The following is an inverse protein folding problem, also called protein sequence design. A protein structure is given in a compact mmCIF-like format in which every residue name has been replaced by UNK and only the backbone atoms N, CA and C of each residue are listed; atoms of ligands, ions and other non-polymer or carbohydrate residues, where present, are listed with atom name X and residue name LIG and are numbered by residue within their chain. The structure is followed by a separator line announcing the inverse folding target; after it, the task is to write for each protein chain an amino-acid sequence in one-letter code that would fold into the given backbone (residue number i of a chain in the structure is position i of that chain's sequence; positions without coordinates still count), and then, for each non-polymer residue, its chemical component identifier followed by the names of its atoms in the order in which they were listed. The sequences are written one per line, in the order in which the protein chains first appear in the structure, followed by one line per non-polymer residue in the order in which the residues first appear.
data_IF_826783159431
#
_entry.id   IF_826783159431
#
_cell.length_a   1.000
_cell.length_b   1.000
_cell.length_c   1.000
_cell.angle_alpha   90.00
_cell.angle_beta   90.00
_cell.angle_gamma   90.00
#
_symmetry.space_group_name_H-M   'P 1'
#
loop_
_entity.id
_entity.type
_entity.pdbx_description
1 polymer ?
#
# COMPACT_ATOMS: atom_id res chain seq x y z
N UNK A 1 14.36 15.10 1.99
CA UNK A 1 13.39 14.63 3.09
C UNK A 1 12.25 14.80 3.03
N UNK A 2 11.52 13.83 2.87
CA UNK A 2 9.99 13.81 2.86
C UNK A 2 9.40 14.97 3.65
N UNK A 3 8.87 16.06 3.48
CA UNK A 3 8.08 17.10 4.32
C UNK A 3 6.40 16.74 5.01
N UNK A 4 6.44 16.82 6.29
CA UNK A 4 5.17 16.29 6.76
C UNK A 4 3.66 16.09 5.87
N UNK A 5 3.65 17.29 5.26
CA UNK A 5 2.66 17.74 3.98
C UNK A 5 2.81 16.35 2.37
N UNK A 6 4.06 16.30 2.51
CA UNK A 6 4.04 15.22 1.77
C UNK A 6 3.94 13.57 1.97
N UNK A 7 4.12 13.27 3.60
CA UNK A 7 3.73 12.11 3.93
C UNK A 7 1.77 11.94 4.24
N UNK A 8 1.10 13.44 4.68
CA UNK A 8 -0.19 13.67 5.08
C UNK A 8 -1.42 13.52 4.06
N UNK A 9 -0.45 14.00 2.48
CA UNK A 9 -1.00 13.69 1.83
C UNK A 9 -0.95 12.30 0.73
N UNK A 10 -0.04 12.08 1.16
CA UNK A 10 -0.11 10.38 0.86
C UNK A 10 -0.83 9.26 1.63
N UNK A 11 -0.72 9.37 2.96
CA UNK A 11 -1.90 8.71 3.91
C UNK A 11 -3.67 8.81 3.81
N UNK A 12 -3.47 9.93 2.93
CA UNK A 12 -4.98 10.29 2.66
C UNK A 12 -5.47 9.97 1.29
N UNK A 13 -4.55 9.43 0.31
CA UNK A 13 -4.80 9.18 -1.07
C UNK A 13 -5.14 7.85 -0.79
N UNK A 14 -4.68 7.39 0.51
CA UNK A 14 -5.21 5.86 0.65
C UNK A 14 -6.43 5.73 1.77
N UNK A 15 -6.91 7.05 1.58
CA UNK A 15 -8.00 7.27 2.72
C UNK A 15 -7.31 6.43 4.28
N UNK A 16 -6.07 6.65 4.47
CA UNK A 16 -5.48 6.16 5.79
C UNK A 16 -6.04 6.88 7.14
N UNK A 17 -5.93 6.47 8.22
CA UNK A 17 -6.22 7.38 9.37
C UNK A 17 -4.48 7.56 9.67
N UNK A 18 -4.42 9.01 11.03
CA UNK A 18 -3.35 9.36 10.90
C UNK A 18 -2.50 8.10 11.71
N UNK A 19 -3.05 7.05 12.34
CA UNK A 19 -1.83 6.05 12.61
C UNK A 19 -2.71 4.97 12.18
N UNK A 20 -1.74 4.09 11.10
CA UNK A 20 -1.70 2.75 10.27
C UNK A 20 -0.48 2.20 10.14
N UNK A 21 -0.90 0.79 10.16
CA UNK A 21 0.35 -0.44 9.97
C UNK A 21 0.74 -0.48 8.72
N UNK A 22 2.15 -0.70 8.47
CA UNK A 22 2.75 -1.37 7.18
C UNK A 22 1.60 -1.61 6.49
N UNK A 23 0.54 -3.05 6.75
CA UNK A 23 -0.12 -4.05 6.06
C UNK A 23 -1.27 -2.99 5.56
N UNK A 24 -1.71 -2.26 6.94
CA UNK A 24 -2.75 -1.29 6.12
C UNK A 24 -2.33 -0.53 4.87
N UNK A 25 -0.93 -0.28 5.12
CA UNK A 25 -0.51 0.81 3.85
C UNK A 25 -0.51 -0.36 2.71
N UNK A 26 -0.10 -1.60 2.40
CA UNK A 26 0.18 -2.23 1.42
C UNK A 26 -0.91 -2.81 1.00
N UNK A 27 -2.23 -2.68 2.07
CA UNK A 27 -3.65 -3.29 1.18
C UNK A 27 -4.04 -1.84 0.87
N UNK A 28 -4.09 -0.71 1.67
CA UNK A 28 -4.53 0.24 0.54
C UNK A 28 -4.22 0.66 -0.72
N UNK A 29 -2.81 -0.01 -1.01
CA UNK A 29 -2.05 0.22 -2.37
C UNK A 29 -2.78 -0.76 -3.11
N UNK A 30 -2.92 -2.42 -3.00
CA UNK A 30 -3.46 -3.25 -3.43
C UNK A 30 -4.68 -3.10 -4.53
N UNK A 31 -5.42 -2.28 -3.32
CA UNK A 31 -6.85 -1.98 -3.59
C UNK A 31 -6.93 -0.94 -4.86
N UNK A 32 -6.04 0.09 -4.73
CA UNK A 32 -5.92 1.01 -5.61
C UNK A 32 -5.27 0.75 -6.62
N UNK A 33 -4.46 -0.35 -6.73
CA UNK A 33 -3.44 -0.93 -7.75
C UNK A 33 -4.47 -1.61 -9.15
N UNK A 34 -5.20 -2.60 -8.32
CA UNK A 34 -6.71 -3.70 -8.84
C UNK A 34 -7.29 -2.81 -9.97
N UNK A 35 -7.54 -1.49 -9.14
CA UNK A 35 -9.20 -0.24 -9.44
C UNK A 35 -8.30 0.35 -10.89
N UNK A 36 -6.81 0.73 -11.03
CA UNK A 36 -6.38 1.85 -11.70
C UNK A 36 -5.40 1.12 -12.79
N UNK A 37 -5.76 -0.58 -12.75
CA UNK A 37 -4.62 -1.10 -13.62
C UNK A 37 -5.03 -1.03 -14.87
N UNK A 38 -3.79 -0.98 -15.70
CA UNK A 38 -4.21 -0.37 -17.05
C UNK A 38 -5.06 -1.33 -18.31
N UNK A 39 -5.22 -2.91 -17.52
CA UNK A 39 -5.72 -3.77 -18.28
C UNK A 39 -7.32 -3.98 -18.02
N UNK A 40 -7.53 -3.16 -17.20
CA UNK A 40 -8.67 -2.88 -16.99
C UNK A 40 -9.55 -1.40 -16.91
N UNK A 41 -8.53 -0.95 -17.46
CA UNK A 41 -8.97 0.31 -17.83
C UNK A 41 -9.20 0.69 -19.01
N UNK A 42 -10.78 1.14 -19.24
CA UNK A 42 -11.20 1.50 -20.56
C UNK A 42 -10.27 2.32 -21.26
N UNK A 43 -10.78 2.49 -23.02
CA UNK A 43 -9.62 3.40 -23.67
C UNK A 43 -9.90 4.88 -23.63
N UNK A 44 -11.16 5.28 -23.26
CA UNK A 44 -11.36 6.84 -23.03
C UNK A 44 -10.54 7.04 -21.62
N UNK A 45 -10.24 6.37 -20.82
CA UNK A 45 -9.94 6.69 -19.47
C UNK A 45 -8.37 5.88 -19.07
N UNK A 46 -7.59 5.41 -19.77
CA UNK A 46 -6.14 4.97 -19.91
C UNK A 46 -5.60 6.16 -19.24
N UNK A 47 -5.32 7.00 -19.83
CA UNK A 47 -4.76 8.47 -19.55
C UNK A 47 -4.88 8.73 -17.55
N UNK A 48 -6.50 8.47 -17.42
CA UNK A 48 -6.27 9.23 -16.13
C UNK A 48 -6.33 7.97 -15.18
N UNK A 49 -6.69 6.55 -15.28
CA UNK A 49 -5.95 5.23 -14.53
C UNK A 49 -4.38 5.23 -14.60
N UNK A 50 -3.79 6.16 -15.68
CA UNK A 50 -2.07 5.82 -15.59
C UNK A 50 -1.64 6.92 -14.84
N UNK A 51 -2.52 8.21 -14.58
CA UNK A 51 -2.14 9.36 -13.65
C UNK A 51 -2.43 8.85 -12.37
N UNK A 52 -3.51 8.41 -12.06
CA UNK A 52 -3.72 7.78 -10.42
C UNK A 52 -2.76 6.87 -10.30
N UNK A 53 -2.41 5.67 -11.00
CA UNK A 53 -1.51 4.77 -10.93
C UNK A 53 -0.29 5.39 -10.61
N UNK A 54 0.50 6.08 -11.22
CA UNK A 54 1.28 6.86 -10.77
C UNK A 54 1.67 7.12 -9.52
N UNK A 55 0.49 8.07 -9.13
CA UNK A 55 -0.22 9.21 -8.06
C UNK A 55 0.20 7.64 -6.81
N UNK A 56 -0.38 6.87 -6.55
CA UNK A 56 -0.60 5.58 -5.71
C UNK A 56 0.76 4.83 -5.64
N UNK A 57 1.73 4.65 -6.49
CA UNK A 57 2.61 4.20 -6.59
C UNK A 57 3.36 4.99 -5.78
N UNK A 58 4.15 6.28 -6.26
CA UNK A 58 4.43 7.29 -5.50
C UNK A 58 4.19 7.31 -4.01
N UNK A 59 3.10 7.49 -3.76
CA UNK A 59 2.59 7.78 -2.60
C UNK A 59 2.98 6.40 -1.82
N UNK A 60 2.72 5.21 -2.25
CA UNK A 60 3.33 3.80 -0.81
C UNK A 60 4.63 4.41 -1.04
N UNK A 61 5.44 4.44 -2.37
CA UNK A 61 7.10 4.34 -2.37
C UNK A 61 7.03 5.16 -0.64
N UNK A 62 6.65 6.38 -0.81
CA UNK A 62 7.00 7.39 0.26
C UNK A 62 6.71 7.15 1.29
N UNK A 63 5.42 6.44 1.40
CA UNK A 63 4.75 5.82 3.26
C UNK A 63 5.51 4.62 3.92
N UNK A 64 6.37 3.86 2.18
CA UNK A 64 7.52 2.57 2.96
C UNK A 64 8.65 3.02 2.96
N UNK A 65 9.07 4.45 2.47
CA UNK A 65 9.99 4.61 2.78
C UNK A 65 10.16 5.84 4.03
N UNK A 66 9.35 6.31 4.79
CA UNK A 66 8.91 7.10 5.89
C UNK A 66 9.16 5.77 6.77
N UNK A 67 8.04 4.85 7.03
CA UNK A 67 8.37 3.85 7.87
C UNK A 67 9.94 2.42 7.94
N UNK A 68 9.89 2.59 6.57
CA UNK A 68 11.63 2.21 7.07
C UNK A 68 12.74 2.48 8.09
N UNK A 69 12.60 3.61 8.65
CA UNK A 69 13.43 4.64 9.06
C UNK A 69 12.99 3.50 10.61
N UNK A 70 12.09 3.15 11.07
CA UNK A 70 11.32 2.56 12.26
C UNK A 70 12.17 1.25 12.60
N UNK A 71 12.71 1.45 14.20
CA UNK A 71 13.17 0.40 14.76
C UNK A 71 12.26 -0.44 15.18
N UNK A 72 11.91 -1.97 14.48
CA UNK A 72 11.28 -2.57 15.52
C UNK A 72 12.11 -3.65 16.37
N UNK A 73 11.76 -3.61 17.72
CA UNK A 73 12.29 -4.39 18.86
C UNK A 73 11.83 -5.61 18.60
N UNK A 74 12.72 -6.77 18.94
CA UNK A 74 12.24 -7.97 19.16
C UNK A 74 12.87 -8.63 20.65
N UNK A 75 12.30 -7.85 21.65
CA UNK A 75 12.52 -8.37 23.04
C UNK A 75 11.14 -9.15 23.13
N UNK A 76 11.47 -9.68 24.21
CA UNK A 76 10.05 -10.50 24.31
C UNK A 76 8.93 -9.81 25.18
N UNK A 77 9.68 -8.94 26.14
CA UNK A 77 8.33 -7.59 26.40
C UNK A 77 7.53 -7.15 25.43
N UNK A 78 8.24 -7.10 24.26
CA UNK A 78 8.02 -5.37 23.43
C UNK A 78 7.11 -6.53 22.40
N UNK A 79 7.13 -7.90 22.39
CA UNK A 79 6.54 -9.00 21.38
C UNK A 79 5.28 -9.82 21.76
N UNK A 80 5.43 -9.84 22.89
CA UNK A 80 4.46 -11.29 23.72
C UNK A 80 2.79 -9.94 23.95
N UNK A 81 3.14 -8.32 23.92
CA UNK A 81 1.52 -7.48 24.08
C UNK A 81 1.19 -7.53 22.49
N UNK A 82 1.64 -8.36 21.43
CA UNK A 82 0.93 -7.87 20.06
C UNK A 82 0.66 -9.32 19.70
N UNK A 83 -0.39 -8.64 19.26
CA UNK A 83 -1.67 -9.65 18.77
C UNK A 83 -1.16 -9.80 17.37
N UNK A 84 -0.60 -10.84 16.79
CA UNK A 84 0.12 -11.00 15.28
C UNK A 84 -1.98 -12.03 14.81
N UNK A 85 -2.60 -10.91 13.80
CA UNK A 85 -3.66 -10.90 13.28
C UNK A 85 -3.51 -12.15 12.35
N UNK A 86 -3.12 -13.51 12.51
CA UNK A 86 -2.89 -14.67 11.76
C UNK A 86 -3.90 -14.49 10.08
N UNK A 87 -4.93 -14.12 10.53
CA UNK A 87 -6.35 -14.29 9.26
C UNK A 87 -6.39 -13.31 8.45
N UNK A 88 -5.31 -12.05 8.68
CA UNK A 88 -5.77 -10.84 8.06
C UNK A 88 -5.08 -11.03 6.12
N UNK A 89 -3.60 -12.22 6.23
CA UNK A 89 -2.96 -11.41 5.34
C UNK A 89 -2.80 -12.20 3.48
N UNK A 90 -3.73 -13.12 3.40
CA UNK A 90 -2.79 -13.97 2.25
C UNK A 90 -4.13 -14.55 1.25
N UNK A 91 -5.26 -14.78 1.37
CA UNK A 91 -6.17 -15.63 0.87
C UNK A 91 -7.33 -14.50 -0.25
N UNK A 92 -7.13 -13.28 -0.02
CA UNK A 92 -7.55 -12.49 -1.34
C UNK A 92 -7.04 -12.30 -1.94
N UNK A 93 -5.34 -12.19 -2.71
CA UNK A 93 -4.72 -11.39 -2.60
C UNK A 93 -3.53 -12.49 -3.39
N UNK A 94 -4.10 -14.23 -3.30
CA UNK A 94 -2.84 -15.00 -4.74
C UNK A 94 -3.44 -14.53 -6.19
N UNK A 95 -4.88 -13.91 -6.17
CA UNK A 95 -5.18 -13.49 -7.86
C UNK A 95 -4.47 -12.35 -8.17
N UNK A 96 -4.30 -11.64 -7.18
CA UNK A 96 -3.77 -10.01 -7.23
C UNK A 96 -1.79 -9.93 -7.98
N UNK A 97 -1.23 -11.32 -7.37
CA UNK A 97 0.14 -11.88 -7.75
C UNK A 97 0.40 -12.31 -9.11
N UNK A 98 -0.68 -13.12 -9.08
CA UNK A 98 -1.11 -14.27 -10.28
C UNK A 98 -1.33 -13.68 -11.75
N UNK A 99 -2.34 -12.56 -11.77
CA UNK A 99 -2.44 -12.27 -12.64
C UNK A 99 -1.27 -10.81 -13.03
N UNK A 100 -0.62 -10.49 -12.39
CA UNK A 100 0.23 -9.09 -12.38
C UNK A 100 1.46 -9.99 -13.12
N UNK A 101 1.95 -10.76 -12.24
CA UNK A 101 3.37 -11.35 -13.17
C UNK A 101 3.39 -12.02 -14.06
N UNK A 102 2.23 -13.21 -14.34
CA UNK A 102 2.04 -13.80 -15.32
C UNK A 102 1.63 -13.09 -17.11
N UNK A 103 2.04 -11.91 -16.95
CA UNK A 103 1.70 -11.17 -18.25
C UNK A 103 2.41 -9.87 -18.53
N UNK A 104 3.67 -9.87 -17.63
CA UNK A 104 5.12 -9.48 -17.61
C UNK A 104 6.17 -10.17 -18.61
#
# INVERSE_FOLDING_TARGET
MADFKQIDEARKTFGLPESATLEEIKNAYRRLAIRYHPDKCPEEDKSHCEAEFRKVTRARDLLLHYCAGYRFSFRREDVEGVRLDEEFGYDHMKQFYDDWMVRM
#
